data_IF_709806995429
#
_entry.id   IF_709806995429
#
_cell.length_a   1.000
_cell.length_b   1.000
_cell.length_c   1.000
_cell.angle_alpha   90.00
_cell.angle_beta   90.00
_cell.angle_gamma   90.00
#
_symmetry.space_group_name_H-M   'P 1'
#
loop_
_entity.id
_entity.type
_entity.pdbx_description
1 polymer ?
#
# COMPACT_ATOMS: atom_id res chain seq x y z
N UNK A 1 -7.47 7.16 -11.04
CA UNK A 1 -6.79 7.02 -10.15
C UNK A 1 -5.94 8.85 -9.65
N UNK A 2 -6.99 9.48 -9.20
CA UNK A 2 -6.12 10.87 -9.28
C UNK A 2 -5.75 10.48 -7.34
N UNK A 3 -5.34 11.57 -7.13
CA UNK A 3 -4.65 12.01 -5.30
C UNK A 3 -5.67 11.35 -4.38
N UNK A 4 -6.97 11.61 -4.30
CA UNK A 4 -7.89 11.40 -3.44
C UNK A 4 -8.65 9.94 -3.56
N UNK A 5 -8.35 9.39 -4.69
CA UNK A 5 -8.83 7.82 -4.78
C UNK A 5 -7.28 6.99 -4.02
N UNK A 6 -5.95 7.48 -3.99
CA UNK A 6 -5.14 7.14 -3.65
C UNK A 6 -4.74 6.85 -2.11
N UNK A 7 -5.30 8.27 -1.87
CA UNK A 7 -5.32 8.62 -0.05
C UNK A 7 -6.58 7.85 0.68
N UNK A 8 -7.68 7.45 0.11
CA UNK A 8 -9.14 6.60 -0.05
C UNK A 8 -8.27 5.29 0.22
N UNK A 9 -7.53 4.88 -0.89
CA UNK A 9 -7.17 3.00 -0.55
C UNK A 9 -6.36 3.38 0.17
N UNK A 10 -5.28 3.73 1.17
CA UNK A 10 -4.53 4.36 2.17
C UNK A 10 -5.24 4.28 2.83
N UNK A 11 -6.29 4.84 3.21
CA UNK A 11 -7.30 5.12 4.63
C UNK A 11 -7.46 3.39 4.68
N UNK A 12 -8.44 2.75 3.46
CA UNK A 12 -8.74 1.22 3.93
C UNK A 12 -8.32 0.67 4.02
N UNK A 13 -6.33 0.42 3.73
CA UNK A 13 -5.52 -0.51 3.74
C UNK A 13 -5.35 -0.52 4.98
N UNK A 14 -4.97 1.31 5.93
CA UNK A 14 -4.71 1.21 7.18
C UNK A 14 -5.86 0.72 8.75
N UNK A 15 -7.09 0.91 7.52
CA UNK A 15 -8.07 0.37 9.21
C UNK A 15 -7.59 -1.41 8.64
N UNK A 16 -7.52 -1.81 7.55
CA UNK A 16 -7.70 -3.38 7.66
C UNK A 16 -6.62 -3.66 8.39
N UNK A 17 -4.95 -3.04 8.16
CA UNK A 17 -4.13 -3.68 8.96
C UNK A 17 -4.21 -3.31 10.67
N UNK A 18 -4.80 -1.87 11.13
CA UNK A 18 -5.41 -2.00 12.23
C UNK A 18 -6.33 -2.60 12.98
N UNK A 19 -7.34 -3.85 11.89
CA UNK A 19 -7.79 -4.68 12.31
C UNK A 19 -7.66 -5.33 12.85
N UNK A 20 -6.61 -6.18 12.26
CA UNK A 20 -5.19 -7.50 11.63
C UNK A 20 -4.38 -7.07 13.28
N UNK A 21 -4.11 -5.92 13.66
CA UNK A 21 -3.33 -5.79 14.80
C UNK A 21 -3.61 -6.05 16.06
N UNK A 22 -5.21 -5.28 15.93
CA UNK A 22 -5.70 -5.78 17.26
C UNK A 22 -6.21 -6.79 17.38
N UNK A 23 -6.70 -8.01 16.49
CA UNK A 23 -6.71 -9.43 16.78
C UNK A 23 -5.65 -9.73 16.96
N UNK A 24 -4.36 -9.63 16.01
CA UNK A 24 -3.19 -10.07 16.97
C UNK A 24 -3.17 -10.00 18.41
N UNK A 25 -3.29 -8.89 18.88
CA UNK A 25 -3.10 -8.62 20.61
C UNK A 25 -4.14 -9.26 21.16
N UNK A 26 -5.00 -9.96 20.74
CA UNK A 26 -6.69 -10.41 22.09
C UNK A 26 -6.36 -11.90 21.56
N UNK A 27 -6.16 -12.59 20.06
CA UNK A 27 -6.32 -14.09 20.07
C UNK A 27 -4.83 -14.50 19.31
N UNK A 28 -3.76 -14.02 18.72
CA UNK A 28 -3.41 -13.85 17.84
C UNK A 28 -3.28 -14.03 16.72
N UNK A 29 -2.25 -13.46 15.81
CA UNK A 29 -2.38 -14.07 14.15
C UNK A 29 -2.37 -15.84 13.72
N UNK A 30 -3.28 -15.99 12.32
CA UNK A 30 -2.63 -17.15 11.92
C UNK A 30 -2.05 -16.92 10.65
N UNK A 31 -1.36 -18.19 10.34
CA UNK A 31 -0.20 -17.80 9.33
C UNK A 31 -1.18 -16.98 8.50
N UNK A 32 -2.16 -17.45 7.62
CA UNK A 32 -3.19 -16.63 6.37
C UNK A 32 -3.15 -14.76 7.29
N UNK A 33 -3.47 -14.85 8.12
CA UNK A 33 -3.36 -13.04 8.38
C UNK A 33 -2.18 -12.77 8.44
N UNK A 34 -1.04 -13.34 9.00
CA UNK A 34 0.31 -12.70 8.81
C UNK A 34 0.63 -12.88 7.53
N UNK A 35 0.35 -13.42 6.30
CA UNK A 35 0.70 -13.14 5.05
C UNK A 35 -0.32 -11.62 4.60
N UNK A 36 -1.30 -12.27 5.17
CA UNK A 36 -2.41 -10.84 4.66
C UNK A 36 -1.67 -9.42 5.41
N UNK A 37 -0.95 -9.62 6.64
CA UNK A 37 -0.59 -7.84 7.04
C UNK A 37 0.89 -8.12 5.98
N UNK A 38 1.81 -8.94 5.90
CA UNK A 38 2.54 -8.30 4.70
C UNK A 38 2.27 -7.99 3.45
N UNK A 39 1.02 -8.47 2.88
CA UNK A 39 0.39 -7.70 1.92
C UNK A 39 -0.18 -6.39 1.74
N UNK A 40 -0.93 -6.48 2.98
CA UNK A 40 -1.54 -4.75 3.03
C UNK A 40 -0.35 -3.67 3.69
N UNK A 41 1.32 -4.33 4.23
CA UNK A 41 2.29 -3.66 3.67
C UNK A 41 2.80 -2.86 2.68
N UNK A 42 2.85 -3.74 1.74
CA UNK A 42 2.84 -4.03 0.47
C UNK A 42 2.03 -2.88 -0.69
N UNK A 43 0.98 -2.86 -0.10
CA UNK A 43 -0.15 -2.45 -0.80
C UNK A 43 0.09 -1.09 -0.48
N UNK A 44 0.36 -1.04 0.77
CA UNK A 44 0.55 0.62 1.34
C UNK A 44 1.59 1.19 0.51
N UNK A 45 3.07 0.59 0.47
CA UNK A 45 4.03 1.06 0.61
C UNK A 45 3.92 1.41 -1.29
N UNK A 46 3.48 0.51 -1.89
CA UNK A 46 2.39 0.88 -3.29
C UNK A 46 1.54 2.28 -3.85
N UNK A 47 0.97 2.30 -2.61
CA UNK A 47 0.30 3.31 -2.65
C UNK A 47 0.59 5.05 -2.39
N UNK A 48 1.72 4.72 -1.63
CA UNK A 48 2.42 6.34 -1.22
C UNK A 48 3.59 6.46 -2.36
N UNK A 49 4.30 5.23 -2.87
CA UNK A 49 5.09 5.48 -3.89
C UNK A 49 4.49 5.82 -4.80
N UNK A 50 3.20 5.14 -5.54
CA UNK A 50 2.72 6.10 -6.55
C UNK A 50 1.91 7.62 -6.11
N UNK A 51 1.88 8.24 -4.76
CA UNK A 51 1.28 9.11 -4.61
C UNK A 51 2.66 10.20 -4.73
N UNK A 52 3.61 9.91 -3.92
CA UNK A 52 4.96 10.45 -4.46
C UNK A 52 5.38 11.15 -5.79
N UNK A 53 5.13 9.38 -6.43
CA UNK A 53 5.41 9.96 -8.27
C UNK A 53 4.42 10.69 -8.27
N UNK A 54 3.37 10.78 -8.16
CA UNK A 54 2.30 11.75 -8.79
C UNK A 54 2.86 13.09 -8.56
N UNK A 55 3.25 13.56 -7.14
CA UNK A 55 3.65 14.72 -6.72
C UNK A 55 5.02 14.91 -7.43
N UNK A 56 5.84 14.48 -7.95
CA UNK A 56 6.98 14.71 -8.45
C UNK A 56 6.82 15.46 -9.95
N UNK A 57 5.92 14.52 -10.16
CA UNK A 57 5.53 14.81 -11.80
C UNK A 57 5.06 16.20 -11.29
N UNK A 58 3.61 16.53 -10.70
CA UNK A 58 3.17 18.06 -11.08
C UNK A 58 4.30 19.05 -10.67
N UNK A 59 5.37 18.58 -9.94
CA UNK A 59 6.25 19.33 -9.44
C UNK A 59 7.32 20.39 -10.61
N UNK A 60 7.91 18.79 -11.40
CA UNK A 60 8.02 18.60 -12.66
C UNK A 60 7.65 18.87 -13.94
N UNK A 61 6.37 20.00 -13.66
CA UNK A 61 5.00 20.44 -14.49
C UNK A 61 4.96 19.29 -15.89
N UNK A 62 5.08 18.38 -15.60
CA UNK A 62 4.82 16.99 -16.16
C UNK A 62 3.69 16.49 -16.01
N UNK A 63 2.79 15.68 -16.59
CA UNK A 63 1.54 15.20 -16.73
C UNK A 63 1.64 13.92 -15.08
N UNK A 64 0.81 14.05 -14.19
CA UNK A 64 1.12 13.18 -13.19
C UNK A 64 -0.07 11.44 -13.04
N UNK A 65 -0.72 11.64 -14.39
CA UNK A 65 -1.30 10.44 -14.83
C UNK A 65 -0.38 10.00 -15.49
N UNK A 66 0.65 9.72 -15.90
CA UNK A 66 1.49 9.08 -16.44
C UNK A 66 2.31 8.51 -15.36
N UNK A 67 1.77 8.54 -14.11
CA UNK A 67 2.63 7.95 -12.77
C UNK A 67 1.61 5.90 -12.87
N UNK A 68 2.48 5.42 -13.02
CA UNK A 68 2.80 4.04 -12.83
C UNK A 68 2.77 3.22 -11.51
N UNK A 69 1.84 2.46 -11.02
CA UNK A 69 2.24 2.00 -9.67
C UNK A 69 3.13 0.53 -10.02
N UNK A 70 3.88 0.50 -9.17
CA UNK A 70 5.22 -0.04 -9.26
C UNK A 70 4.50 -1.74 -9.16
N UNK A 71 5.09 -2.51 -10.24
CA UNK A 71 4.50 -3.83 -10.41
C UNK A 71 4.74 -4.91 -9.38
N UNK A 72 3.57 -5.41 -8.31
CA UNK A 72 3.81 -6.45 -7.20
C UNK A 72 4.58 -7.15 -7.84
N UNK A 73 5.04 -7.83 -8.47
CA UNK A 73 5.75 -8.93 -9.06
C UNK A 73 7.36 -9.05 -8.64
N UNK A 74 7.76 -7.28 -8.07
CA UNK A 74 9.15 -7.13 -7.88
C UNK A 74 9.06 -7.72 -6.06
N UNK A 75 7.83 -7.40 -5.80
CA UNK A 75 7.86 -7.48 -4.01
C UNK A 75 7.72 -9.30 -3.56
N UNK A 76 7.80 -9.87 -4.76
CA UNK A 76 7.86 -11.47 -4.91
C UNK A 76 9.51 -11.92 -3.49
N UNK A 77 10.67 -10.86 -3.80
CA UNK A 77 11.31 -10.88 -3.08
C UNK A 77 11.53 -11.01 -1.64
N UNK A 78 10.44 -10.80 -1.17
CA UNK A 78 10.63 -10.33 0.17
C UNK A 78 10.14 -11.57 1.34
N UNK A 79 10.25 -13.03 0.57
CA UNK A 79 10.00 -14.22 1.19
C UNK A 79 10.92 -14.81 0.69
N UNK A 80 12.28 -15.07 1.04
CA UNK A 80 13.34 -16.17 0.53
C UNK A 80 14.10 -15.99 1.93
#
# INVERSE_FOLDING_TARGET
MDDAEILQRIGELVDEEHKLLKKAEEEGLTDEERGRMKELEIRLDQCWDLLRQRRARRHAHLNPDEAQPRDPRIVEHYLQ
#
